data_IF_274443152128
#
_entry.id   IF_274443152128
#
_cell.length_a   1.000
_cell.length_b   1.000
_cell.length_c   1.000
_cell.angle_alpha   90.00
_cell.angle_beta   90.00
_cell.angle_gamma   90.00
#
_symmetry.space_group_name_H-M   'P 1'
#
loop_
_entity.id
_entity.type
_entity.pdbx_description
1 polymer ?
#
# COMPACT_ATOMS: atom_id res chain seq x y z
N UNK A 1 41.88 60.55 -31.04
CA UNK A 1 41.88 59.49 -30.06
C UNK A 1 41.06 59.56 -28.96
N UNK A 2 39.12 59.59 -29.30
CA UNK A 2 38.15 59.07 -28.63
C UNK A 2 38.23 58.06 -28.35
N UNK A 3 37.53 57.75 -27.00
CA UNK A 3 36.79 57.53 -25.83
C UNK A 3 36.20 55.36 -25.94
N UNK A 4 36.62 54.65 -25.73
CA UNK A 4 36.04 53.11 -25.88
C UNK A 4 35.10 53.38 -25.03
N UNK A 5 34.36 53.12 -25.17
CA UNK A 5 32.95 52.72 -25.10
C UNK A 5 32.85 51.54 -24.32
N UNK A 6 33.07 50.97 -22.91
CA UNK A 6 32.28 49.74 -22.40
C UNK A 6 30.89 49.33 -22.24
N UNK A 7 30.72 48.74 -23.18
CA UNK A 7 29.35 48.12 -22.86
C UNK A 7 29.21 47.18 -22.01
N UNK A 8 28.78 47.11 -21.02
CA UNK A 8 28.39 46.36 -19.78
C UNK A 8 27.20 45.29 -19.94
N UNK A 9 27.60 44.52 -20.69
CA UNK A 9 26.80 43.19 -21.00
C UNK A 9 26.70 42.49 -19.71
N UNK A 10 25.35 42.87 -19.56
CA UNK A 10 24.64 42.18 -17.78
C UNK A 10 24.29 41.01 -18.29
N UNK A 11 25.15 39.35 -18.23
CA UNK A 11 24.43 38.42 -18.46
C UNK A 11 23.56 38.18 -16.88
N UNK A 12 21.94 38.37 -17.51
CA UNK A 12 21.12 37.54 -16.51
C UNK A 12 21.37 36.00 -16.15
N UNK A 13 22.08 35.66 -14.97
CA UNK A 13 22.33 34.03 -15.19
C UNK A 13 20.70 33.85 -14.50
N UNK A 14 20.24 32.66 -15.44
CA UNK A 14 19.20 31.84 -15.27
C UNK A 14 19.53 30.84 -14.61
N UNK A 15 19.42 30.46 -12.98
CA UNK A 15 19.25 29.28 -12.14
C UNK A 15 19.19 28.55 -13.06
N UNK A 16 19.95 27.67 -13.42
CA UNK A 16 20.19 26.41 -13.64
C UNK A 16 20.17 24.99 -12.77
N UNK A 17 19.20 25.20 -12.02
CA UNK A 17 18.94 24.09 -10.66
C UNK A 17 17.72 24.01 -10.69
N UNK A 18 16.72 23.99 -11.43
CA UNK A 18 15.45 23.17 -10.63
C UNK A 18 15.67 21.42 -12.26
N UNK A 19 16.40 21.21 -11.70
CA UNK A 19 16.70 19.33 -12.13
C UNK A 19 15.49 19.17 -11.19
N UNK A 20 14.54 18.37 -11.86
CA UNK A 20 13.31 18.11 -11.76
C UNK A 20 13.35 17.10 -10.75
N UNK A 21 13.41 17.50 -9.07
CA UNK A 21 13.34 16.60 -8.16
C UNK A 21 11.86 16.05 -8.02
N UNK A 22 12.36 14.79 -8.70
CA UNK A 22 10.90 13.82 -8.99
C UNK A 22 9.75 13.50 -8.09
N UNK A 23 8.43 14.51 -8.08
CA UNK A 23 7.66 14.29 -7.01
C UNK A 23 7.22 13.60 -5.74
N UNK A 24 7.80 13.79 -4.67
CA UNK A 24 7.37 12.17 -3.59
C UNK A 24 6.68 11.58 -3.87
N UNK A 25 6.97 10.12 -4.42
CA UNK A 25 5.43 9.39 -4.79
C UNK A 25 4.89 8.64 -2.93
N UNK A 26 3.78 8.44 -3.05
CA UNK A 26 2.87 8.10 -1.31
C UNK A 26 2.17 6.97 -1.94
N UNK A 27 2.86 5.54 -1.79
CA UNK A 27 1.53 4.41 -2.06
C UNK A 27 0.27 4.54 -0.52
N UNK A 28 -0.71 4.16 -1.76
CA UNK A 28 -1.80 4.24 -0.08
C UNK A 28 -1.99 2.98 -0.46
N UNK A 29 -2.54 1.97 0.55
CA UNK A 29 -2.93 0.49 0.60
C UNK A 29 -4.16 0.47 1.18
N UNK A 30 -5.20 -0.18 0.35
CA UNK A 30 -6.08 -0.63 1.16
C UNK A 30 -5.72 -2.37 1.75
N UNK A 31 -5.51 -1.90 3.08
CA UNK A 31 -5.52 -2.94 3.78
C UNK A 31 -6.24 -4.52 3.65
N UNK A 32 -7.63 -4.54 4.01
CA UNK A 32 -8.26 -5.25 3.71
C UNK A 32 -8.55 -6.02 2.80
N UNK A 33 -8.24 -5.53 1.30
CA UNK A 33 -9.17 -5.57 0.09
C UNK A 33 -7.96 -6.42 -0.47
N UNK A 34 -6.13 -5.63 -0.11
CA UNK A 34 -5.03 -6.74 -0.31
C UNK A 34 -5.09 -7.68 0.48
N UNK A 35 -5.76 -7.86 1.82
CA UNK A 35 -5.49 -9.08 2.39
C UNK A 35 -6.56 -10.47 2.25
N UNK A 36 -7.32 -10.03 2.15
CA UNK A 36 -8.51 -10.82 0.66
C UNK A 36 -8.14 -11.63 -0.35
N UNK A 37 -7.05 -10.52 -1.00
CA UNK A 37 -6.20 -10.98 -2.29
C UNK A 37 -5.19 -11.98 -1.96
N UNK A 38 -4.39 -11.83 -0.79
CA UNK A 38 -3.54 -12.86 -0.38
C UNK A 38 -4.06 -13.38 0.16
N UNK A 39 -5.38 -14.24 0.87
CA UNK A 39 -6.39 -15.33 1.33
C UNK A 39 -6.24 -16.23 0.19
N UNK A 40 -7.36 -15.39 -0.80
CA UNK A 40 -7.64 -16.39 -1.80
C UNK A 40 -6.32 -17.16 -2.93
N UNK A 41 -5.05 -16.31 -3.10
CA UNK A 41 -4.18 -16.37 -3.93
C UNK A 41 -3.48 -17.80 -3.15
N UNK A 42 -3.46 -17.82 -1.58
CA UNK A 42 -2.20 -18.88 -0.56
C UNK A 42 -3.30 -19.74 -0.13
N UNK A 43 -4.32 -19.75 0.63
CA UNK A 43 -5.43 -19.97 1.31
C UNK A 43 -6.05 -21.54 0.54
N UNK A 44 -6.02 -21.16 -1.06
CA UNK A 44 -7.11 -22.22 -1.69
C UNK A 44 -5.88 -23.13 -2.22
N UNK A 45 -4.34 -23.11 -2.00
CA UNK A 45 -3.63 -24.07 -2.89
C UNK A 45 -3.88 -25.33 -2.50
N UNK A 46 -3.09 -26.11 -3.51
CA UNK A 46 -3.47 -27.69 -3.61
C UNK A 46 -2.81 -28.35 -2.52
N UNK A 47 -1.81 -27.68 -1.79
CA UNK A 47 -1.16 -27.97 -0.73
C UNK A 47 -1.79 -27.54 0.42
N UNK A 48 -2.89 -26.78 0.55
CA UNK A 48 -4.07 -26.24 1.79
C UNK A 48 -3.54 -24.99 2.11
N UNK A 49 -3.50 -24.32 2.87
CA UNK A 49 -3.31 -23.18 2.85
C UNK A 49 -2.47 -22.96 3.99
N UNK A 50 -1.26 -21.99 3.74
CA UNK A 50 0.13 -21.79 4.81
C UNK A 50 -0.08 -21.52 6.16
N UNK A 51 0.88 -22.53 7.15
CA UNK A 51 0.43 -22.48 8.45
C UNK A 51 1.97 -22.60 9.23
N UNK A 52 2.01 -22.11 10.14
CA UNK A 52 3.32 -22.33 10.60
C UNK A 52 3.58 -23.89 11.43
N UNK A 53 4.05 -24.12 12.31
CA UNK A 53 4.34 -25.55 12.60
C UNK A 53 3.98 -25.71 13.99
N UNK A 54 3.45 -25.18 14.20
CA UNK A 54 2.24 -25.21 15.55
C UNK A 54 0.73 -25.29 15.11
N UNK A 55 0.61 -25.00 13.79
CA UNK A 55 -0.41 -24.86 12.59
C UNK A 55 -1.22 -23.44 12.72
N UNK A 56 -1.14 -22.27 13.32
CA UNK A 56 -1.21 -20.64 12.87
C UNK A 56 -1.46 -20.73 11.67
N UNK A 57 -2.11 -20.18 10.89
CA UNK A 57 -2.57 -19.51 9.36
C UNK A 57 -1.22 -18.25 9.09
N UNK A 58 -0.74 -18.62 8.11
CA UNK A 58 0.20 -17.41 7.36
C UNK A 58 -0.32 -16.96 5.81
N UNK A 59 -1.56 -17.53 5.29
CA UNK A 59 -1.77 -17.64 4.12
C UNK A 59 -1.43 -15.54 4.13
N UNK A 60 -2.36 -15.24 4.62
CA UNK A 60 -2.85 -13.43 4.40
C UNK A 60 -1.08 -12.79 4.99
N UNK A 61 -0.99 -12.92 5.98
CA UNK A 61 1.00 -12.69 6.23
C UNK A 61 1.41 -12.63 4.74
N UNK A 62 1.61 -14.22 4.50
CA UNK A 62 2.54 -14.47 3.48
C UNK A 62 2.31 -13.43 2.00
N UNK A 63 1.30 -13.65 1.69
CA UNK A 63 0.58 -13.07 0.52
C UNK A 63 0.81 -11.42 0.19
N UNK A 64 0.47 -10.90 1.26
CA UNK A 64 0.12 -9.64 1.62
C UNK A 64 1.81 -8.96 1.70
N UNK A 65 2.52 -9.58 2.22
CA UNK A 65 3.96 -9.11 2.50
C UNK A 65 4.67 -9.10 1.09
N UNK A 66 4.54 -10.26 0.58
CA UNK A 66 4.89 -10.70 -0.77
C UNK A 66 4.66 -9.38 -1.67
N UNK A 67 3.28 -9.42 -2.01
CA UNK A 67 3.06 -8.52 -2.98
C UNK A 67 3.42 -6.42 -2.04
N UNK A 68 3.63 -6.24 -0.96
CA UNK A 68 4.13 -5.14 -0.70
C UNK A 68 5.99 -5.00 -1.07
N UNK A 69 6.36 -5.60 -1.22
CA UNK A 69 7.79 -5.82 -1.34
C UNK A 69 8.06 -5.89 -3.15
N UNK A 70 7.05 -6.26 -3.52
CA UNK A 70 7.18 -6.27 -5.18
C UNK A 70 7.30 -5.47 -5.60
N UNK A 71 6.27 -4.10 -4.84
CA UNK A 71 5.27 -3.26 -5.17
C UNK A 71 6.29 -2.22 -4.56
N UNK A 72 6.79 -2.39 -3.12
CA UNK A 72 8.16 -1.33 -3.10
C UNK A 72 9.37 -1.56 -3.63
N UNK A 73 10.27 -2.57 -3.99
CA UNK A 73 10.96 -2.81 -4.90
C UNK A 73 11.14 -2.26 -6.72
N UNK A 74 9.45 -2.08 -7.14
CA UNK A 74 9.29 -1.84 -8.37
C UNK A 74 9.15 -0.16 -8.55
N UNK A 75 8.08 0.07 -7.19
CA UNK A 75 7.63 1.41 -7.61
C UNK A 75 8.53 2.94 -6.58
N UNK A 76 9.84 2.50 -5.91
CA UNK A 76 10.78 2.91 -4.88
C UNK A 76 9.71 3.80 -4.31
N UNK A 77 9.20 3.64 -3.43
CA UNK A 77 7.64 4.55 -2.84
C UNK A 77 8.70 5.91 -1.89
N UNK A 78 8.41 6.90 -1.49
CA UNK A 78 9.03 7.59 -0.68
C UNK A 78 8.45 7.60 0.72
N UNK A 79 6.75 7.61 0.70
CA UNK A 79 6.45 6.97 1.85
C UNK A 79 5.28 6.18 1.84
N UNK A 80 4.71 4.80 2.66
CA UNK A 80 3.79 3.95 2.15
C UNK A 80 3.04 4.07 3.50
N UNK A 81 1.37 3.90 3.34
CA UNK A 81 0.43 4.18 4.25
C UNK A 81 -0.55 2.85 4.14
N UNK A 82 -0.94 2.01 4.82
CA UNK A 82 -1.78 1.43 4.77
C UNK A 82 -3.51 1.21 5.44
N UNK A 83 -4.33 1.21 5.35
CA UNK A 83 -5.51 1.86 5.98
C UNK A 83 -6.02 0.33 6.50
N UNK A 84 -6.32 -0.38 7.49
CA UNK A 84 -7.46 -1.52 7.60
C UNK A 84 -8.81 -0.63 8.41
N UNK A 85 -10.03 -1.63 7.93
CA UNK A 85 -11.17 -1.08 7.97
C UNK A 85 -11.39 -1.57 9.63
N UNK A 86 -12.12 -0.33 10.64
CA UNK A 86 -12.14 -1.39 12.27
C UNK A 86 -13.68 -1.88 11.80
N UNK A 87 -13.75 -2.77 12.65
CA UNK A 87 -15.25 -3.76 13.05
C UNK A 87 -16.17 -2.04 13.47
N UNK A 88 -16.30 -1.21 13.86
CA UNK A 88 -17.30 -0.43 14.40
C UNK A 88 -18.09 -0.19 13.29
N UNK A 89 -18.98 0.04 13.50
CA UNK A 89 -20.46 -0.01 12.92
C UNK A 89 -20.68 1.29 13.26
N UNK A 90 -19.92 2.37 11.89
CA UNK A 90 -20.67 3.61 11.70
C UNK A 90 -22.24 3.75 11.36
N UNK A 91 -22.87 4.38 12.07
CA UNK A 91 -24.54 5.04 12.15
C UNK A 91 -25.03 4.35 10.08
N UNK A 92 -24.11 4.08 9.58
CA UNK A 92 -24.67 3.80 8.43
C UNK A 92 -25.04 2.33 8.19
N UNK A 93 -24.59 1.43 9.59
CA UNK A 93 -24.92 -0.19 9.34
C UNK A 93 -26.49 0.02 9.89
N UNK A 94 -26.96 0.68 10.43
CA UNK A 94 -28.26 0.70 11.12
C UNK A 94 -29.39 0.80 9.88
N UNK A 95 -28.95 1.38 8.60
CA UNK A 95 -30.10 1.80 7.13
C UNK A 95 -30.43 0.35 6.57
N UNK A 96 -29.32 -0.32 6.56
CA UNK A 96 -29.31 -1.46 5.55
C UNK A 96 -28.86 -2.94 5.92
N UNK A 97 -30.11 -3.73 6.89
CA UNK A 97 -29.46 -4.95 7.23
C UNK A 97 -29.62 -5.78 5.48
N UNK A 98 -29.55 -5.21 4.45
CA UNK A 98 -29.36 -5.83 3.35
C UNK A 98 -28.40 -6.03 2.97
N UNK A 99 -27.36 -4.89 3.13
CA UNK A 99 -26.20 -4.97 2.33
C UNK A 99 -24.87 -5.67 2.66
N UNK A 100 -24.72 -6.52 3.85
CA UNK A 100 -24.03 -7.57 4.07
C UNK A 100 -24.66 -8.87 3.58
N UNK A 101 -25.79 -9.49 3.52
CA UNK A 101 -26.71 -10.46 3.20
C UNK A 101 -25.56 -11.70 2.29
N UNK A 102 -24.98 -10.97 1.20
CA UNK A 102 -24.17 -11.90 0.25
C UNK A 102 -22.82 -11.66 0.42
N UNK A 103 -22.23 -11.27 1.42
CA UNK A 103 -20.81 -11.91 1.82
C UNK A 103 -20.91 -12.97 2.47
N UNK A 104 -19.70 -14.22 1.33
CA UNK A 104 -19.15 -15.26 2.06
C UNK A 104 -18.89 -14.93 2.96
N UNK A 105 -19.39 -16.02 4.28
CA UNK A 105 -18.46 -15.91 5.66
C UNK A 105 -17.16 -15.80 5.56
N UNK A 106 -16.76 -15.02 6.47
CA UNK A 106 -15.25 -15.47 6.46
C UNK A 106 -14.82 -15.83 6.83
N UNK A 107 -13.55 -16.62 5.81
CA UNK A 107 -13.18 -17.99 6.16
C UNK A 107 -12.34 -17.96 7.66
N UNK A 108 -12.43 -18.91 8.20
CA UNK A 108 -12.08 -18.97 9.85
C UNK A 108 -10.79 -18.58 10.19
N UNK A 109 -10.01 -19.20 9.28
CA UNK A 109 -8.74 -18.81 9.58
C UNK A 109 -7.95 -17.27 8.64
N UNK A 110 -9.26 -16.57 7.95
CA UNK A 110 -8.71 -15.24 7.36
C UNK A 110 -8.64 -14.29 9.13
N UNK A 111 -9.58 -14.28 9.81
CA UNK A 111 -9.62 -13.25 10.74
C UNK A 111 -8.34 -13.35 12.05
N UNK A 112 -7.79 -14.64 12.09
CA UNK A 112 -6.58 -14.68 12.80
C UNK A 112 -5.29 -14.59 12.20
N UNK A 113 -4.83 -14.67 10.64
CA UNK A 113 -3.97 -13.91 9.93
C UNK A 113 -4.16 -12.51 10.05
N UNK A 114 -5.27 -11.91 9.30
CA UNK A 114 -4.86 -10.59 9.35
C UNK A 114 -4.53 -9.86 11.02
N UNK A 115 -5.32 -10.35 12.06
CA UNK A 115 -4.67 -10.13 13.34
C UNK A 115 -3.13 -10.12 13.67
N UNK A 116 -2.49 -11.14 12.62
CA UNK A 116 -1.06 -11.59 12.72
C UNK A 116 -0.27 -10.50 12.43
N UNK A 117 -0.89 -10.13 10.78
CA UNK A 117 -0.31 -8.86 9.91
C UNK A 117 -0.46 -7.65 10.67
N UNK A 118 -1.48 -7.17 11.28
CA UNK A 118 -1.49 -6.37 12.09
C UNK A 118 -0.58 -6.02 13.30
N UNK A 119 0.26 -6.85 13.35
CA UNK A 119 1.29 -6.81 14.79
C UNK A 119 2.45 -7.01 14.18
N UNK A 120 2.77 -6.99 12.46
CA UNK A 120 4.05 -7.01 12.21
C UNK A 120 4.28 -5.37 11.65
#
# INVERSE_FOLDING_TARGET
>A
MPRSTTTSSNSVQVPEDSAMAASPLLLLIDGHSLAFRSYFAFAKSRQGGLRTKTGIPTSVCFGFIKSLLEVMESENPNAIAIAFDTKEATFRQQADASYKANRTETPEDFLPDVKNLQQL
#
